data_IF_062228900430
#
_entry.id   IF_062228900430
#
_cell.length_a   1.000
_cell.length_b   1.000
_cell.length_c   1.000
_cell.angle_alpha   90.00
_cell.angle_beta   90.00
_cell.angle_gamma   90.00
#
_symmetry.space_group_name_H-M   'P 1'
#
loop_
_entity.id
_entity.type
_entity.pdbx_description
1 polymer ?
#
# COMPACT_ATOMS: atom_id res chain seq x y z
N UNK A 1 45.29 -15.54 8.88
CA UNK A 1 44.83 -14.22 9.51
C UNK A 1 44.57 -13.32 8.27
N UNK A 2 45.80 -13.36 7.08
CA UNK A 2 45.23 -12.74 6.18
C UNK A 2 43.85 -13.19 5.08
N UNK A 3 43.75 -14.29 5.31
CA UNK A 3 42.64 -15.46 4.70
C UNK A 3 41.56 -14.49 5.10
N UNK A 4 40.99 -14.37 6.31
CA UNK A 4 39.92 -14.12 7.31
C UNK A 4 39.63 -12.74 6.97
N UNK A 5 40.67 -11.82 6.91
CA UNK A 5 40.89 -10.47 6.62
C UNK A 5 40.20 -10.53 5.33
N UNK A 6 41.07 -10.84 3.84
CA UNK A 6 40.35 -10.85 2.58
C UNK A 6 38.70 -11.28 2.54
N UNK A 7 38.00 -12.49 3.03
CA UNK A 7 36.93 -12.68 3.39
C UNK A 7 36.03 -11.84 3.94
N UNK A 8 36.36 -11.07 4.81
CA UNK A 8 35.62 -9.38 5.43
C UNK A 8 35.85 -8.36 4.33
N UNK A 9 36.89 -8.22 3.89
CA UNK A 9 37.25 -7.19 2.68
C UNK A 9 36.07 -7.70 1.66
N UNK A 10 35.67 -8.79 1.35
CA UNK A 10 35.38 -9.32 -0.15
C UNK A 10 33.70 -8.88 0.13
N UNK A 11 33.20 -9.35 1.47
CA UNK A 11 31.94 -9.37 2.14
C UNK A 11 31.42 -8.19 2.36
N UNK A 12 32.14 -6.80 2.74
CA UNK A 12 31.82 -5.40 2.78
C UNK A 12 31.40 -5.08 1.36
N UNK A 13 32.74 -5.15 0.87
CA UNK A 13 32.81 -4.94 -1.17
C UNK A 13 31.55 -5.74 -1.38
N UNK A 14 30.70 -6.36 -1.31
CA UNK A 14 29.86 -7.77 -1.92
C UNK A 14 28.41 -7.16 -1.36
N UNK A 15 28.61 -6.99 -0.20
CA UNK A 15 27.18 -7.19 0.34
C UNK A 15 26.75 -5.28 0.06
N UNK A 16 26.85 -4.18 -0.04
CA UNK A 16 26.21 -2.87 -0.51
C UNK A 16 26.15 -3.13 -2.50
N UNK A 17 26.99 -4.02 -2.96
CA UNK A 17 26.60 -3.91 -4.83
C UNK A 17 25.49 -5.20 -4.67
N UNK A 18 25.14 -6.24 -3.80
CA UNK A 18 24.10 -7.41 -3.50
C UNK A 18 23.00 -6.25 -3.67
N UNK A 19 23.03 -5.62 -2.33
CA UNK A 19 21.65 -4.94 -1.79
C UNK A 19 21.15 -3.94 -3.05
N UNK A 20 22.26 -3.07 -3.54
CA UNK A 20 22.08 -2.23 -4.97
C UNK A 20 21.17 -2.94 -6.06
N UNK A 21 21.81 -4.06 -6.09
CA UNK A 21 21.17 -4.81 -7.43
C UNK A 21 20.33 -5.08 -6.95
N UNK A 22 19.76 -5.61 -6.32
CA UNK A 22 18.05 -6.35 -5.26
C UNK A 22 17.18 -5.36 -5.59
N UNK A 23 17.57 -4.02 -4.84
CA UNK A 23 16.38 -3.00 -4.64
C UNK A 23 16.22 -2.89 -6.59
N UNK A 24 17.46 -2.63 -7.08
CA UNK A 24 16.96 -2.25 -8.53
C UNK A 24 16.01 -3.40 -9.53
N UNK A 25 16.66 -5.05 -9.15
CA UNK A 25 15.55 -5.48 -9.81
C UNK A 25 14.13 -5.63 -9.17
N UNK A 26 14.20 -5.36 -7.39
CA UNK A 26 12.67 -5.28 -7.58
C UNK A 26 11.87 -3.77 -7.62
N UNK A 27 12.80 -2.93 -7.88
CA UNK A 27 11.92 -1.48 -7.96
C UNK A 27 11.51 -1.62 -9.86
N UNK A 28 11.92 -2.07 -10.50
CA UNK A 28 11.55 -2.99 -11.97
C UNK A 28 10.54 -3.57 -12.14
N UNK A 29 10.88 -4.91 -11.53
CA UNK A 29 9.30 -5.81 -11.35
C UNK A 29 8.02 -5.18 -10.95
N UNK A 30 8.09 -4.28 -9.76
CA UNK A 30 6.99 -3.89 -9.37
C UNK A 30 6.14 -2.92 -10.03
N UNK A 31 7.59 -1.72 -10.28
CA UNK A 31 7.02 -1.01 -12.14
C UNK A 31 6.52 -2.00 -13.12
N UNK A 32 7.19 -3.08 -13.84
CA UNK A 32 5.83 -3.80 -14.52
C UNK A 32 4.99 -4.56 -14.34
N UNK A 33 4.44 -4.49 -13.01
CA UNK A 33 3.75 -4.90 -12.41
C UNK A 33 2.89 -3.88 -12.32
N UNK A 34 2.54 -2.63 -11.66
CA UNK A 34 2.25 -1.29 -11.90
C UNK A 34 1.91 -1.23 -13.00
N UNK A 35 3.06 -1.09 -14.18
CA UNK A 35 2.53 -0.63 -15.65
C UNK A 35 1.29 -2.03 -16.27
N UNK A 36 1.29 -2.90 -15.94
CA UNK A 36 0.15 -4.14 -15.84
C UNK A 36 -0.59 -3.98 -15.36
N UNK A 37 -0.94 -3.74 -14.35
CA UNK A 37 -1.78 -3.42 -13.31
C UNK A 37 -2.93 -2.39 -13.53
N UNK A 38 -2.15 -1.37 -14.45
CA UNK A 38 -3.04 0.17 -14.25
C UNK A 38 -3.02 0.34 -15.83
N UNK A 39 -2.24 -0.15 -16.76
CA UNK A 39 -2.59 0.20 -18.30
C UNK A 39 -3.53 0.13 -18.99
N UNK A 40 -4.73 -0.46 -18.93
CA UNK A 40 -6.13 -0.35 -19.02
C UNK A 40 -7.05 -0.01 -18.67
N UNK A 41 -6.96 0.65 -17.25
CA UNK A 41 -7.47 1.20 -16.21
C UNK A 41 -8.18 2.31 -16.24
N UNK A 42 -9.20 2.34 -16.27
CA UNK A 42 -9.65 4.32 -16.34
C UNK A 42 -9.84 4.00 -15.19
N UNK A 43 -9.52 5.44 -14.91
CA UNK A 43 -9.80 6.19 -13.30
C UNK A 43 -10.91 6.45 -13.31
N UNK A 44 -11.41 6.39 -12.05
CA UNK A 44 -12.49 6.32 -10.79
C UNK A 44 -12.76 8.23 -9.95
N UNK A 45 -13.32 8.90 -10.79
CA UNK A 45 -13.64 10.00 -10.61
C UNK A 45 -14.05 9.84 -8.65
N UNK A 46 -13.70 10.99 -7.93
CA UNK A 46 -14.88 10.53 -6.71
C UNK A 46 -15.65 10.19 -6.20
N UNK A 47 -16.66 10.72 -7.40
CA UNK A 47 -18.28 10.48 -7.68
C UNK A 47 -18.74 9.04 -7.47
N UNK A 48 -17.63 8.80 -8.36
CA UNK A 48 -18.00 6.79 -9.05
C UNK A 48 -17.45 6.41 -7.82
N UNK A 49 -16.31 6.91 -7.47
CA UNK A 49 -15.69 6.28 -5.75
C UNK A 49 -16.69 5.88 -4.72
N UNK A 50 -17.48 7.48 -4.17
CA UNK A 50 -18.43 7.42 -3.37
C UNK A 50 -19.60 6.36 -3.58
N UNK A 51 -19.91 6.43 -5.03
CA UNK A 51 -21.22 5.52 -5.28
C UNK A 51 -21.08 3.94 -5.49
N UNK A 52 -19.46 3.67 -5.42
CA UNK A 52 -19.27 2.22 -5.03
C UNK A 52 -18.86 1.30 -3.94
N UNK A 53 -18.86 2.40 -2.79
CA UNK A 53 -18.23 1.94 -1.30
C UNK A 53 -19.44 1.50 -0.79
N UNK A 54 -19.60 0.51 -0.03
CA UNK A 54 -20.73 0.63 1.02
C UNK A 54 -21.52 1.33 1.63
N UNK A 55 -20.84 2.03 2.31
CA UNK A 55 -21.29 3.05 3.19
C UNK A 55 -20.16 4.20 2.89
N UNK A 56 -21.25 5.45 2.61
CA UNK A 56 -20.96 6.73 2.34
C UNK A 56 -20.32 7.45 3.68
N UNK A 57 -20.62 6.74 5.06
CA UNK A 57 -20.91 7.55 5.97
C UNK A 57 -19.62 7.78 6.02
N UNK A 58 -18.34 7.18 6.32
CA UNK A 58 -17.13 7.45 6.65
C UNK A 58 -15.90 8.15 5.43
N UNK A 59 -16.84 8.51 4.24
CA UNK A 59 -16.11 9.52 2.88
C UNK A 59 -14.60 9.93 3.14
N UNK A 60 -15.12 10.49 3.87
CA UNK A 60 -13.32 11.80 4.23
C UNK A 60 -12.09 10.28 4.59
N UNK A 61 -12.54 9.00 5.42
CA UNK A 61 -11.49 7.97 6.03
C UNK A 61 -11.25 7.43 4.67
N UNK A 62 -12.45 7.03 4.03
CA UNK A 62 -12.55 6.38 2.44
C UNK A 62 -11.12 7.37 1.50
N UNK A 63 -11.77 8.53 1.63
CA UNK A 63 -10.37 9.31 0.65
C UNK A 63 -8.53 9.69 1.05
N UNK A 64 -9.48 9.92 2.57
CA UNK A 64 -7.40 9.62 3.15
C UNK A 64 -6.83 8.24 3.12
N UNK A 65 -7.50 6.94 2.87
CA UNK A 65 -6.91 5.80 2.88
C UNK A 65 -6.46 5.51 1.20
N UNK A 66 -7.66 6.18 0.43
CA UNK A 66 -7.26 6.15 -0.96
C UNK A 66 -6.05 6.75 -1.44
N UNK A 67 -5.95 7.93 -1.03
CA UNK A 67 -4.40 8.34 -0.95
C UNK A 67 -3.20 8.11 -0.74
N UNK A 68 -3.36 7.72 0.68
CA UNK A 68 -2.53 6.94 1.28
C UNK A 68 -2.22 6.02 0.15
N UNK A 69 -3.00 4.78 -0.14
CA UNK A 69 -2.40 3.55 -1.12
C UNK A 69 -2.24 4.77 -2.11
N UNK A 70 -2.81 5.07 -2.95
CA UNK A 70 -2.00 5.78 -3.95
C UNK A 70 -0.49 5.93 -3.84
N UNK A 71 -0.18 6.83 -2.75
CA UNK A 71 1.08 7.52 -2.58
C UNK A 71 2.27 5.96 -2.10
N UNK A 72 1.42 5.52 -1.79
CA UNK A 72 2.58 4.13 -1.73
C UNK A 72 2.83 3.10 -2.81
N UNK A 73 1.97 2.68 -3.58
CA UNK A 73 1.89 2.49 -5.28
C UNK A 73 2.92 3.29 -6.08
N UNK A 74 2.78 4.56 -5.70
CA UNK A 74 3.57 5.53 -6.74
C UNK A 74 2.01 5.59 -7.62
N UNK A 75 1.09 5.90 -7.72
CA UNK A 75 0.15 6.29 -8.59
C UNK A 75 -0.72 7.61 -7.92
N UNK A 76 -1.85 7.75 -8.95
CA UNK A 76 -2.88 8.96 -8.32
C UNK A 76 -4.33 8.49 -8.04
N UNK A 77 -4.46 8.77 -6.78
CA UNK A 77 -6.16 8.24 -5.97
C UNK A 77 -6.76 7.55 -6.85
N UNK A 78 -7.23 8.80 -8.22
CA UNK A 78 -8.35 8.34 -9.12
C UNK A 78 -7.92 6.83 -9.62
N UNK A 79 -6.69 5.93 -9.66
CA UNK A 79 -6.65 5.26 -10.16
C UNK A 79 -6.13 4.00 -9.00
N UNK A 80 -6.92 4.15 -7.66
CA UNK A 80 -7.12 3.00 -6.95
C UNK A 80 -8.89 2.93 -6.37
N UNK A 81 -9.20 1.82 -6.70
CA UNK A 81 -10.69 1.42 -7.24
C UNK A 81 -10.83 0.66 -5.88
N UNK A 82 -12.30 0.53 -5.27
CA UNK A 82 -12.73 0.47 -4.11
C UNK A 82 -13.01 -1.23 -4.16
N UNK A 83 -13.00 -1.64 -5.32
CA UNK A 83 -13.03 -3.38 -5.82
C UNK A 83 -11.81 -3.77 -6.01
N UNK A 84 -10.90 -3.15 -5.86
CA UNK A 84 -9.39 -3.52 -6.14
C UNK A 84 -8.93 -4.51 -4.88
N UNK A 85 -8.62 -6.03 -5.10
CA UNK A 85 -8.08 -6.97 -3.92
C UNK A 85 -7.54 -6.38 -2.98
N UNK A 86 -6.91 -6.13 -1.26
CA UNK A 86 -6.52 -5.29 -0.67
C UNK A 86 -4.94 -6.05 -0.77
N UNK A 87 -4.59 -7.56 -0.91
CA UNK A 87 -3.58 -7.98 -1.20
C UNK A 87 -2.90 -7.69 -2.81
N UNK A 88 -3.50 -7.25 -3.41
CA UNK A 88 -3.17 -7.01 -4.39
C UNK A 88 -2.24 -5.37 -4.06
N UNK A 89 -3.22 -4.53 -4.10
CA UNK A 89 -2.89 -3.15 -3.84
C UNK A 89 -1.53 -3.25 -3.13
N UNK A 90 -1.39 -4.28 -1.54
CA UNK A 90 -0.27 -4.24 -0.56
C UNK A 90 0.82 -4.66 -1.51
N UNK A 91 0.85 -5.56 -2.36
CA UNK A 91 1.78 -6.43 -3.34
C UNK A 91 2.64 -5.22 -4.15
N UNK A 92 1.44 -4.31 -5.04
CA UNK A 92 2.31 -2.83 -5.31
C UNK A 92 3.21 -2.43 -4.70
N UNK A 93 3.14 -2.27 -3.03
CA UNK A 93 3.79 -1.19 -3.01
C UNK A 93 5.55 -1.40 -2.97
N UNK A 94 5.50 0.16 -3.07
CA UNK A 94 7.22 0.09 -3.32
C UNK A 94 8.32 -0.47 -2.50
N UNK A 95 7.88 -1.05 -1.14
CA UNK A 95 8.86 -1.25 -0.20
C UNK A 95 8.94 -2.58 0.66
N UNK A 96 7.79 -2.81 0.50
CA UNK A 96 7.43 -3.99 1.29
C UNK A 96 5.89 -5.15 0.94
N UNK A 97 4.71 -4.10 0.88
CA UNK A 97 3.79 -4.77 1.06
C UNK A 97 3.10 -4.78 2.62
N UNK A 98 3.74 -4.20 3.09
CA UNK A 98 3.17 -3.81 4.69
C UNK A 98 2.02 -3.24 4.67
N UNK A 99 0.98 -4.08 5.87
CA UNK A 99 0.09 -3.47 6.51
C UNK A 99 -0.40 -2.35 6.86
N UNK A 100 0.85 -2.03 7.76
CA UNK A 100 1.49 -0.79 8.04
C UNK A 100 1.74 0.04 8.21
N UNK A 101 2.19 0.01 6.89
CA UNK A 101 2.61 1.21 6.07
C UNK A 101 1.59 2.24 5.18
N UNK A 102 0.13 1.29 4.85
CA UNK A 102 -0.87 1.64 4.88
C UNK A 102 -1.46 2.33 5.85
N UNK A 103 -1.77 1.83 6.74
CA UNK A 103 -2.06 1.98 8.28
C UNK A 103 -1.47 3.70 8.63
N UNK A 104 -0.09 3.74 8.77
CA UNK A 104 0.53 4.82 9.35
C UNK A 104 0.24 5.59 8.28
N UNK A 105 0.48 5.97 7.18
CA UNK A 105 -0.48 6.63 5.93
C UNK A 105 -1.47 7.04 6.21
N UNK A 106 -2.47 6.29 6.23
CA UNK A 106 -4.04 6.39 6.16
C UNK A 106 -3.96 7.31 7.56
N UNK A 107 -3.20 6.84 8.83
CA UNK A 107 -3.56 7.83 10.14
C UNK A 107 -2.61 9.13 10.07
N UNK A 108 -1.73 9.99 8.95
CA UNK A 108 -1.49 10.96 8.78
C UNK A 108 -2.36 11.78 7.75
N UNK A 109 -3.06 10.84 6.58
CA UNK A 109 -3.88 11.57 5.42
C UNK A 109 -5.43 11.96 7.04
N UNK A 110 -5.82 11.12 7.63
CA UNK A 110 -7.04 11.47 7.92
C UNK A 110 -7.11 11.89 9.45
N UNK A 111 -6.02 11.77 10.15
CA UNK A 111 -5.76 12.42 11.43
C UNK A 111 -6.68 11.52 12.50
N UNK A 112 -6.63 10.24 12.10
CA UNK A 112 -7.20 9.30 12.73
C UNK A 112 -6.16 8.21 13.46
N UNK A 113 -6.20 7.77 14.44
CA UNK A 113 -5.65 6.57 15.34
C UNK A 113 -6.33 5.44 14.94
N UNK A 114 -5.67 4.38 14.83
CA UNK A 114 -5.70 3.11 14.26
C UNK A 114 -5.18 2.08 14.84
N UNK A 115 -6.29 1.25 15.61
CA UNK A 115 -5.86 -0.22 16.18
C UNK A 115 -5.20 -1.29 15.95
N UNK A 116 -4.08 -1.25 15.42
CA UNK A 116 -3.51 -2.25 14.68
C UNK A 116 -3.72 -3.84 15.36
N UNK A 117 -4.00 -3.97 16.08
CA UNK A 117 -5.19 -5.15 16.87
C UNK A 117 -6.36 -5.68 16.41
N UNK A 118 -6.87 -4.68 15.44
CA UNK A 118 -8.27 -5.04 15.04
C UNK A 118 -8.68 -4.98 13.32
N UNK A 119 -7.09 -5.07 12.94
CA UNK A 119 -7.13 -5.16 11.50
C UNK A 119 -7.66 -6.17 10.73
N UNK A 120 -8.78 -5.76 9.72
CA UNK A 120 -9.24 -7.04 8.88
C UNK A 120 -8.26 -7.79 8.29
N UNK A 121 -9.30 -8.62 7.73
CA UNK A 121 -7.93 -9.53 6.95
C UNK A 121 -7.61 -8.73 5.47
N UNK A 122 -6.49 -9.34 5.14
CA UNK A 122 -5.72 -8.34 3.95
C UNK A 122 -6.49 -9.54 2.12
N UNK A 123 -6.40 -11.04 2.93
CA UNK A 123 -6.46 -11.88 1.58
C UNK A 123 -7.93 -11.61 0.59
N UNK A 124 -8.80 -11.41 1.60
CA UNK A 124 -10.14 -11.64 0.91
C UNK A 124 -11.38 -10.68 0.64
N UNK A 125 -10.62 -9.83 0.86
CA UNK A 125 -11.14 -8.23 0.93
C UNK A 125 -10.71 -7.32 0.09
N UNK A 126 -11.84 -6.97 -0.31
CA UNK A 126 -11.81 -5.77 -1.58
C UNK A 126 -11.43 -4.36 -0.39
N UNK A 127 -10.52 -3.41 -1.10
CA UNK A 127 -9.77 -2.59 -0.91
C UNK A 127 -11.31 -1.18 -0.28
N UNK A 128 -12.47 -1.25 -0.51
CA UNK A 128 -13.33 -0.69 -0.06
C UNK A 128 -13.69 -1.26 1.48
N UNK A 129 -14.46 -2.53 1.02
CA UNK A 129 -14.23 -3.36 2.22
C UNK A 129 -13.59 -3.56 3.46
N UNK A 130 -11.89 -3.64 3.28
CA UNK A 130 -11.08 -3.33 4.27
C UNK A 130 -11.22 -1.96 4.83
N UNK A 131 -11.07 -1.00 4.14
CA UNK A 131 -11.10 0.43 4.86
C UNK A 131 -12.39 0.44 6.13
N UNK A 132 -13.47 0.29 5.30
CA UNK A 132 -15.40 0.19 6.02
C UNK A 132 -14.89 -0.41 7.30
N UNK A 133 -14.37 -0.91 7.26
CA UNK A 133 -14.44 -2.56 8.40
C UNK A 133 -12.80 -1.94 9.57
N UNK A 134 -12.07 -1.07 8.62
CA UNK A 134 -11.22 -0.19 9.97
C UNK A 134 -11.70 0.82 10.27
N UNK A 135 -12.78 1.81 9.23
CA UNK A 135 -13.59 2.30 10.17
C UNK A 135 -14.42 2.14 11.19
N UNK A 136 -14.72 1.05 10.88
CA UNK A 136 -15.74 0.28 11.69
C UNK A 136 -15.38 0.02 12.96
N UNK A 137 -14.29 -0.94 12.79
CA UNK A 137 -13.51 -1.71 13.81
C UNK A 137 -12.73 -0.47 15.13
N UNK A 138 -12.43 0.92 14.51
CA UNK A 138 -11.54 2.02 15.31
C UNK A 138 -12.70 2.85 15.51
N UNK A 139 -14.21 2.41 15.25
CA UNK A 139 -15.12 3.98 15.62
C UNK A 139 -15.35 5.03 15.62
N UNK A 140 -14.36 4.76 14.14
CA UNK A 140 -14.19 6.58 13.28
C UNK A 140 -15.88 6.99 13.25
N UNK A 141 -16.07 8.31 13.40
CA UNK A 141 -17.13 9.32 13.49
C UNK A 141 -17.68 9.03 12.07
N UNK A 142 -18.87 8.67 11.51
CA UNK A 142 -19.34 9.03 10.37
C UNK A 142 -19.62 10.35 10.61
N UNK A 143 -19.30 10.81 9.20
CA UNK A 143 -18.90 12.39 8.60
C UNK A 143 -20.13 13.26 8.56
#
# INVERSE_FOLDING_TARGET
MFQVLLLIVVMILAFPLIYVVSLFTERKRIGKAEERFFADREPLTDAQYTAAITNPLHNDFHFGARRAMATLCGTTPDMIHPSDSMRTLLDLQFDSGYIQDFVFFTEQETSTQIDLRRLPDTETTTFGDFVERLAEGNRIPAA
#
